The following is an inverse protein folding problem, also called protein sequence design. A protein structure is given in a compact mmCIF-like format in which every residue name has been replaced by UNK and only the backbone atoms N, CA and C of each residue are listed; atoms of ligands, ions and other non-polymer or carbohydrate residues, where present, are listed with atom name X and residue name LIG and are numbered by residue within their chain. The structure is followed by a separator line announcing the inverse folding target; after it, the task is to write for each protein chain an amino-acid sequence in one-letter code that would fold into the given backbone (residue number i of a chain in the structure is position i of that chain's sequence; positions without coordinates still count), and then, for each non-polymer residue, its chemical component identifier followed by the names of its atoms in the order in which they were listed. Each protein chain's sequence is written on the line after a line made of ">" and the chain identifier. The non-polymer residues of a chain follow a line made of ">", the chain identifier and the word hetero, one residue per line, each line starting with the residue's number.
data_IF_223604642617
#
_entry.id   IF_223604642617
#
_cell.length_a   1.000
_cell.length_b   1.000
_cell.length_c   1.000
_cell.angle_alpha   90.00
_cell.angle_beta   90.00
_cell.angle_gamma   90.00
#
_symmetry.space_group_name_H-M   'P 1'
#
loop_
_entity.id
_entity.type
_entity.pdbx_description
1 polymer ?
#
# COMPACT_ATOMS: atom_id res chain seq x y z
N UNK A 1 -13.33 -18.79 -4.48
CA UNK A 1 -12.35 -18.14 -2.92
C UNK A 1 -13.34 -17.12 -1.97
N UNK A 2 -13.69 -17.38 -1.27
CA UNK A 2 -15.31 -16.93 -0.05
C UNK A 2 -14.42 -15.26 0.08
N UNK A 3 -15.83 -14.85 -0.66
CA UNK A 3 -15.80 -13.36 -0.86
C UNK A 3 -15.32 -12.48 0.31
N UNK A 4 -15.37 -12.76 1.47
CA UNK A 4 -15.11 -12.63 3.22
C UNK A 4 -13.78 -12.37 3.06
N UNK A 5 -12.88 -13.42 2.59
CA UNK A 5 -11.37 -13.39 2.21
C UNK A 5 -10.60 -12.43 1.46
N UNK A 6 -11.21 -12.34 0.62
CA UNK A 6 -10.90 -11.86 -0.63
C UNK A 6 -11.12 -9.78 0.27
N UNK A 7 -12.32 -10.03 0.74
CA UNK A 7 -12.22 -8.28 1.29
C UNK A 7 -11.53 -8.21 2.53
N UNK A 8 -11.10 -9.54 3.13
CA UNK A 8 -10.18 -9.11 4.32
C UNK A 8 -9.02 -8.78 4.06
N UNK A 9 -8.52 -9.11 3.06
CA UNK A 9 -7.22 -9.07 2.44
C UNK A 9 -6.85 -8.07 1.79
N UNK A 10 -7.91 -7.49 0.77
CA UNK A 10 -7.89 -6.47 0.50
C UNK A 10 -7.84 -5.06 1.74
N UNK A 11 -8.76 -5.45 2.69
CA UNK A 11 -8.43 -4.45 3.83
C UNK A 11 -7.32 -4.91 4.49
N UNK A 12 -6.56 -5.55 4.46
CA UNK A 12 -5.57 -5.38 5.58
C UNK A 12 -4.38 -5.00 5.00
N UNK A 13 -4.20 -5.02 3.26
CA UNK A 13 -3.56 -4.87 2.48
C UNK A 13 -3.92 -3.13 2.51
N UNK A 14 -5.06 -2.46 2.24
CA UNK A 14 -4.85 -0.93 2.08
C UNK A 14 -4.68 -0.62 3.66
N UNK A 15 -4.62 -1.09 4.90
CA UNK A 15 -4.10 -0.90 6.49
C UNK A 15 -2.77 -0.98 6.32
N UNK A 16 -2.04 -1.74 5.50
CA UNK A 16 -0.64 -1.62 5.43
C UNK A 16 0.20 -0.90 4.52
N UNK A 17 -0.57 0.15 3.43
CA UNK A 17 -0.22 0.42 2.38
C UNK A 17 -0.39 1.98 3.28
N UNK A 18 -1.56 2.61 3.85
CA UNK A 18 -1.90 3.59 5.04
C UNK A 18 -0.86 4.21 6.09
N UNK A 19 -0.39 2.79 6.66
CA UNK A 19 1.09 2.75 7.77
C UNK A 19 2.31 2.82 6.41
N UNK A 20 2.48 2.45 5.85
CA UNK A 20 3.42 2.48 4.81
C UNK A 20 3.79 4.13 4.22
N UNK A 21 2.79 4.45 3.97
CA UNK A 21 2.73 6.22 3.29
C UNK A 21 2.56 6.92 4.82
N UNK A 22 2.07 6.87 5.84
CA UNK A 22 2.41 7.29 7.17
C UNK A 22 3.72 7.23 7.59
N UNK A 23 4.58 6.21 7.49
CA UNK A 23 5.95 5.66 8.32
C UNK A 23 6.72 6.80 7.16
N UNK A 24 7.13 6.51 5.51
CA UNK A 24 7.53 7.04 4.80
C UNK A 24 7.29 8.91 4.58
N UNK A 25 5.99 9.43 5.24
CA UNK A 25 5.59 10.50 4.91
C UNK A 25 6.72 10.98 5.98
N UNK A 26 6.44 10.08 7.45
CA UNK A 26 6.88 11.07 8.68
C UNK A 26 8.68 10.71 8.31
N UNK A 27 9.25 9.71 8.43
CA UNK A 27 10.53 10.24 8.24
C UNK A 27 11.13 11.17 6.92
N UNK A 28 10.31 11.00 5.57
CA UNK A 28 10.43 11.96 4.65
C UNK A 28 10.83 13.24 5.01
N UNK A 29 10.40 13.95 5.86
CA UNK A 29 10.31 15.72 5.85
C UNK A 29 10.10 16.49 4.39
N UNK A 30 10.11 17.53 5.01
CA UNK A 30 10.23 17.85 3.39
C UNK A 30 11.48 17.33 1.90
N UNK A 31 11.97 16.59 2.34
CA UNK A 31 13.12 16.55 1.03
C UNK A 31 13.09 14.79 0.82
N UNK A 32 11.93 14.29 1.57
CA UNK A 32 12.06 12.74 0.99
C UNK A 32 11.07 12.15 0.25
N UNK A 33 9.53 13.37 0.26
CA UNK A 33 8.38 13.65 -0.20
C UNK A 33 8.31 12.30 -1.06
N UNK A 34 9.24 12.06 -1.80
CA UNK A 34 9.40 11.31 -3.46
C UNK A 34 9.05 9.83 -3.03
N UNK A 35 9.95 9.37 -1.85
CA UNK A 35 9.96 8.04 -1.10
C UNK A 35 7.91 7.87 -0.73
N UNK A 36 7.36 8.69 -0.33
CA UNK A 36 6.16 8.06 -0.16
C UNK A 36 5.27 8.14 -1.68
N UNK A 37 6.05 8.85 -2.68
CA UNK A 37 5.52 8.41 -3.86
C UNK A 37 6.29 6.68 -4.60
N UNK A 38 7.20 6.47 -4.46
CA UNK A 38 7.91 5.42 -4.40
C UNK A 38 7.01 4.29 -3.79
N UNK A 39 6.34 4.16 -2.39
CA UNK A 39 6.14 3.46 -1.71
C UNK A 39 4.63 2.97 -2.44
N UNK A 40 4.11 4.17 -2.79
CA UNK A 40 2.43 3.85 -3.40
C UNK A 40 2.37 3.33 -5.04
N UNK A 41 3.81 3.59 -5.85
CA UNK A 41 4.22 2.80 -6.55
C UNK A 41 4.05 1.01 -6.64
N UNK A 42 5.07 0.67 -5.54
CA UNK A 42 5.23 -0.60 -5.31
C UNK A 42 3.84 -1.02 -4.83
N UNK A 43 3.31 -0.34 -3.71
CA UNK A 43 2.01 -0.99 -3.19
C UNK A 43 1.12 -1.20 -4.31
N UNK A 44 1.09 -0.72 -5.56
CA UNK A 44 -0.30 -0.52 -6.39
C UNK A 44 0.23 -1.60 -7.81
N UNK A 45 1.60 -1.72 -7.57
CA UNK A 45 2.05 -2.97 -8.40
C UNK A 45 1.83 -4.37 -7.59
N UNK A 46 1.84 -4.71 -6.22
CA UNK A 46 1.57 -5.88 -5.68
C UNK A 46 -0.15 -5.96 -5.83
N UNK A 47 -0.74 -4.86 -5.65
CA UNK A 47 -2.57 -5.21 -5.57
C UNK A 47 -2.85 -5.52 -6.83
N UNK A 48 -2.24 -4.82 -8.25
CA UNK A 48 -2.60 -5.33 -9.26
C UNK A 48 -2.18 -6.84 -9.68
N UNK A 49 -1.26 -7.03 -9.37
CA UNK A 49 -0.83 -8.29 -9.57
C UNK A 49 -1.77 -9.41 -8.43
N UNK A 50 -2.25 -8.67 -7.42
CA UNK A 50 -3.44 -9.55 -6.68
C UNK A 50 -4.53 -10.00 -7.23
N UNK A 51 -4.92 -8.71 -7.68
CA UNK A 51 -6.24 -8.63 -8.37
C UNK A 51 -6.18 -9.32 -9.41
N UNK A 52 -5.18 -9.29 -10.43
CA UNK A 52 -4.69 -9.90 -11.89
C UNK A 52 -4.98 -11.21 -12.08
N UNK A 53 -4.07 -11.77 -10.83
CA UNK A 53 -4.29 -12.93 -10.79
C UNK A 53 -5.25 -14.22 -10.63
#
# INVERSE_FOLDING_TARGET
>A
MNDKFVRHMIAAIGALISLAIYVAGYQAGKQGWWWATFAVAVVYGIVYKLVDA
#
